data_IF_169398380754
#
_entry.id   IF_169398380754
#
_cell.length_a   1.000
_cell.length_b   1.000
_cell.length_c   1.000
_cell.angle_alpha   90.00
_cell.angle_beta   90.00
_cell.angle_gamma   90.00
#
_symmetry.space_group_name_H-M   'P 1'
#
loop_
_entity.id
_entity.type
_entity.pdbx_description
1 polymer ?
#
# COMPACT_ATOMS: atom_id res chain seq x y z
N UNK A 1 -11.95 -54.29 -21.58
CA UNK A 1 -12.90 -53.14 -20.95
C UNK A 1 -12.09 -52.71 -19.56
N UNK A 2 -11.88 -51.26 -20.23
CA UNK A 2 -11.02 -50.47 -19.23
C UNK A 2 -12.55 -49.83 -18.36
N UNK A 3 -12.97 -50.07 -17.34
CA UNK A 3 -14.17 -49.95 -16.81
C UNK A 3 -14.21 -49.02 -15.27
N UNK A 4 -12.66 -48.89 -15.27
CA UNK A 4 -12.44 -47.37 -14.06
C UNK A 4 -11.71 -45.87 -15.19
N UNK A 5 -12.34 -45.43 -15.81
CA UNK A 5 -12.17 -43.79 -15.65
C UNK A 5 -13.04 -43.25 -14.58
N UNK A 6 -12.06 -42.86 -13.83
CA UNK A 6 -12.90 -42.01 -13.25
C UNK A 6 -13.25 -40.18 -13.84
N UNK A 7 -14.71 -40.00 -13.75
CA UNK A 7 -15.31 -38.65 -14.02
C UNK A 7 -13.70 -37.90 -13.63
N UNK A 8 -13.55 -37.05 -15.11
CA UNK A 8 -12.89 -35.56 -14.92
C UNK A 8 -13.96 -34.84 -13.67
N UNK A 9 -13.96 -34.66 -12.58
CA UNK A 9 -14.63 -33.60 -11.45
C UNK A 9 -14.22 -32.32 -12.36
N UNK A 10 -14.73 -32.26 -13.40
CA UNK A 10 -14.59 -30.76 -13.66
C UNK A 10 -15.12 -29.96 -12.41
N UNK A 11 -14.26 -29.48 -11.69
CA UNK A 11 -14.86 -28.52 -10.74
C UNK A 11 -14.04 -27.23 -11.44
N UNK A 12 -14.89 -26.59 -11.85
CA UNK A 12 -14.40 -25.51 -12.62
C UNK A 12 -14.73 -24.44 -11.27
N UNK A 13 -13.83 -24.00 -10.76
CA UNK A 13 -13.84 -23.16 -9.38
C UNK A 13 -14.74 -22.27 -9.83
N UNK A 14 -15.15 -21.77 -8.98
CA UNK A 14 -16.68 -21.10 -9.24
C UNK A 14 -15.75 -19.89 -9.61
N UNK A 15 -16.20 -19.10 -10.98
CA UNK A 15 -15.95 -17.84 -11.09
C UNK A 15 -16.32 -16.71 -10.66
N UNK A 16 -15.24 -16.40 -9.61
CA UNK A 16 -15.42 -15.59 -8.74
C UNK A 16 -16.04 -13.89 -9.55
N UNK A 17 -17.10 -13.90 -9.08
CA UNK A 17 -17.90 -12.62 -9.78
C UNK A 17 -16.75 -11.33 -9.89
N UNK A 18 -16.52 -10.94 -11.18
CA UNK A 18 -15.60 -9.64 -10.64
C UNK A 18 -16.22 -8.70 -10.34
N UNK A 19 -15.91 -8.08 -9.31
CA UNK A 19 -16.53 -6.68 -8.70
C UNK A 19 -15.94 -5.94 -8.73
N UNK A 20 -15.22 -4.54 -9.99
CA UNK A 20 -14.44 -4.28 -10.40
C UNK A 20 -14.18 -2.40 -9.16
N UNK A 21 -15.79 -1.86 -8.96
CA UNK A 21 -16.29 -1.53 -7.90
C UNK A 21 -15.34 -1.18 -6.01
N UNK A 22 -15.65 -2.57 -6.02
CA UNK A 22 -15.45 -3.16 -4.82
C UNK A 22 -13.84 -3.29 -4.86
N UNK A 23 -13.12 -4.29 -5.37
CA UNK A 23 -11.73 -4.31 -5.65
C UNK A 23 -11.08 -2.86 -5.61
N UNK A 24 -11.72 -1.22 -6.30
CA UNK A 24 -11.06 0.02 -6.52
C UNK A 24 -11.31 0.39 -5.01
N UNK A 25 -12.96 0.45 -4.30
CA UNK A 25 -13.21 0.77 -3.33
C UNK A 25 -12.39 0.40 -1.82
N UNK A 26 -12.34 -0.93 -1.97
CA UNK A 26 -11.69 -1.52 -0.80
C UNK A 26 -10.03 -0.78 -0.56
N UNK A 27 -9.71 -1.26 -1.98
CA UNK A 27 -8.06 -0.91 -2.74
C UNK A 27 -7.42 0.73 -1.83
N UNK A 28 -8.69 1.16 -2.55
CA UNK A 28 -8.35 2.56 -1.97
C UNK A 28 -9.08 3.29 -0.80
N UNK A 29 -9.66 2.97 -0.25
CA UNK A 29 -9.74 2.35 1.59
C UNK A 29 -8.64 2.62 2.65
N UNK A 30 -8.71 1.14 2.09
CA UNK A 30 -6.63 0.43 2.43
C UNK A 30 -5.97 1.43 2.94
N UNK A 31 -5.95 1.43 1.36
CA UNK A 31 -4.51 2.60 0.71
C UNK A 31 -4.13 3.69 1.36
N UNK A 32 -5.84 4.67 2.23
CA UNK A 32 -5.47 6.05 2.24
C UNK A 32 -5.99 5.46 3.99
N UNK A 33 -7.05 5.29 4.20
CA UNK A 33 -7.04 4.95 5.94
C UNK A 33 -6.27 3.91 6.29
N UNK A 34 -6.07 3.27 6.11
CA UNK A 34 -4.50 2.23 7.06
C UNK A 34 -3.63 3.20 6.92
N UNK A 35 -2.48 3.70 6.00
CA UNK A 35 -1.73 4.20 5.93
C UNK A 35 -1.37 5.50 6.58
N UNK A 36 -2.82 6.27 6.45
CA UNK A 36 -3.01 7.19 7.44
C UNK A 36 -2.93 7.20 9.05
N UNK A 37 -3.78 5.89 9.81
CA UNK A 37 -4.00 5.31 10.74
C UNK A 37 -2.28 4.74 11.65
N UNK A 38 -1.06 4.51 10.51
CA UNK A 38 -0.44 3.73 10.95
C UNK A 38 0.68 5.08 10.69
N UNK A 39 0.72 5.91 9.68
CA UNK A 39 1.67 7.16 10.15
C UNK A 39 1.39 7.70 11.24
N UNK A 40 -0.23 8.06 12.05
CA UNK A 40 -0.35 8.79 12.79
C UNK A 40 -0.07 8.00 14.47
N UNK A 41 0.28 6.35 14.11
CA UNK A 41 0.55 5.49 15.17
C UNK A 41 2.19 6.30 15.15
N UNK A 42 2.95 5.65 13.99
CA UNK A 42 4.07 5.77 14.03
C UNK A 42 4.56 7.49 14.17
N UNK A 43 4.25 8.28 13.77
CA UNK A 43 4.22 9.94 14.56
C UNK A 43 4.10 9.89 16.26
N UNK A 44 3.49 8.93 16.62
CA UNK A 44 3.41 9.21 17.91
C UNK A 44 4.80 8.53 18.56
N UNK A 45 4.64 6.72 18.16
CA UNK A 45 5.94 6.58 18.65
C UNK A 45 6.80 7.21 18.43
N UNK A 46 7.63 7.92 16.97
CA UNK A 46 8.92 8.28 17.53
C UNK A 46 8.88 9.65 17.88
N UNK A 47 7.56 10.50 18.41
CA UNK A 47 7.40 11.41 18.81
C UNK A 47 8.25 11.00 20.24
N UNK A 48 7.28 10.04 20.96
CA UNK A 48 8.34 9.45 22.60
C UNK A 48 9.26 9.02 22.43
N UNK A 49 9.56 8.83 21.50
CA UNK A 49 11.29 8.24 21.27
C UNK A 49 12.55 9.17 21.46
N UNK A 50 12.23 10.34 20.56
CA UNK A 50 12.91 11.81 20.23
C UNK A 50 12.52 12.47 22.36
N UNK A 51 11.04 12.50 22.52
CA UNK A 51 10.81 13.00 23.66
C UNK A 51 12.21 12.36 24.77
N UNK A 52 11.77 11.22 24.81
CA UNK A 52 13.06 10.40 25.82
C UNK A 52 14.57 10.85 25.43
N UNK A 53 14.87 10.50 24.50
CA UNK A 53 16.35 10.23 24.01
C UNK A 53 16.47 11.93 23.94
N UNK A 54 15.97 13.10 23.46
CA UNK A 54 16.67 14.05 23.18
C UNK A 54 16.04 15.62 23.95
N UNK A 55 14.76 14.90 24.42
CA UNK A 55 13.97 16.10 25.20
C UNK A 55 12.81 16.74 24.60
N UNK A 56 11.90 16.88 25.19
CA UNK A 56 10.45 17.34 24.23
C UNK A 56 11.05 18.53 23.57
N UNK A 57 11.76 19.79 23.51
CA UNK A 57 12.15 20.68 23.23
C UNK A 57 12.95 20.66 21.82
N UNK A 58 13.12 18.99 21.22
CA UNK A 58 13.16 18.45 19.84
C UNK A 58 12.19 18.03 18.80
N UNK A 59 11.06 17.76 19.88
CA UNK A 59 9.81 17.17 18.86
C UNK A 59 9.47 18.69 18.01
N UNK A 60 10.20 18.56 17.00
CA UNK A 60 9.64 19.40 16.10
C UNK A 60 9.59 18.41 14.71
N UNK A 61 8.82 18.94 13.70
CA UNK A 61 8.04 18.53 12.48
C UNK A 61 9.62 18.79 11.59
N UNK A 62 10.20 19.77 11.86
CA UNK A 62 11.28 19.49 10.94
C UNK A 62 12.60 18.29 11.18
N UNK A 63 13.11 18.01 12.37
CA UNK A 63 13.87 17.12 12.95
C UNK A 63 13.13 16.41 12.75
N UNK A 64 11.81 15.59 12.75
CA UNK A 64 11.42 14.40 11.49
C UNK A 64 11.70 14.34 9.89
N UNK A 65 11.10 15.14 9.84
CA UNK A 65 11.29 15.25 8.01
C UNK A 65 12.89 15.48 7.75
N UNK A 66 13.66 15.50 8.35
CA UNK A 66 14.95 15.33 8.04
C UNK A 66 16.27 14.33 8.44
N UNK A 67 15.52 13.38 9.24
CA UNK A 67 15.84 12.19 9.70
C UNK A 67 15.85 11.25 9.21
N UNK A 68 16.78 10.33 8.70
CA UNK A 68 17.26 8.98 7.77
C UNK A 68 16.63 7.75 8.18
N UNK A 69 16.58 7.93 9.35
CA UNK A 69 16.19 6.98 9.99
C UNK A 69 14.79 6.79 10.60
N UNK A 70 14.30 7.97 10.65
CA UNK A 70 12.31 8.01 10.75
C UNK A 70 12.38 7.76 9.50
N UNK A 71 12.61 8.64 8.27
CA UNK A 71 11.59 8.44 7.00
C UNK A 71 12.11 7.11 5.61
N UNK A 72 13.02 6.32 5.86
CA UNK A 72 13.61 5.09 6.38
C UNK A 72 12.20 4.10 6.78
N UNK A 73 12.27 3.80 7.93
CA UNK A 73 11.16 3.58 8.58
C UNK A 73 9.54 3.39 8.39
N UNK A 74 9.47 5.26 7.70
CA UNK A 74 8.08 5.13 7.61
C UNK A 74 7.81 5.19 5.49
N UNK A 75 9.29 4.97 5.45
CA UNK A 75 8.97 4.78 3.45
C UNK A 75 8.94 2.60 3.94
N UNK A 76 9.70 2.18 4.51
CA UNK A 76 8.95 0.60 4.59
C UNK A 76 7.90 0.63 5.17
N UNK A 77 7.20 0.88 6.33
CA UNK A 77 5.70 0.79 6.46
C UNK A 77 4.88 1.22 5.86
N UNK A 78 4.89 2.46 5.41
CA UNK A 78 3.73 2.96 4.09
C UNK A 78 4.06 1.71 2.79
N UNK A 79 5.19 1.70 2.79
CA UNK A 79 5.42 0.56 1.45
C UNK A 79 4.74 -1.20 1.85
N UNK A 80 4.77 -1.18 3.12
CA UNK A 80 3.90 -2.47 3.19
C UNK A 80 2.00 -2.31 3.77
N UNK A 81 1.47 -1.19 4.38
CA UNK A 81 0.43 -0.73 4.00
C UNK A 81 -0.14 -0.97 2.23
N UNK A 82 0.74 -0.32 1.61
CA UNK A 82 0.71 -0.36 0.20
C UNK A 82 0.17 -1.73 -0.55
N UNK A 83 1.24 -2.60 -0.10
CA UNK A 83 1.67 -4.24 -0.78
C UNK A 83 0.24 -4.68 -0.08
N UNK A 84 -0.53 -4.69 1.04
CA UNK A 84 -1.53 -5.00 1.27
C UNK A 84 -2.64 -4.74 0.93
N UNK A 85 -2.48 -3.26 0.64
CA UNK A 85 -3.83 -2.93 -0.44
C UNK A 85 -3.90 -3.31 -1.69
N UNK A 86 -2.57 -3.76 -2.74
CA UNK A 86 -2.87 -3.91 -3.84
C UNK A 86 -3.17 -5.62 -3.64
N UNK A 87 -2.62 -6.25 -3.04
CA UNK A 87 -3.60 -7.75 -1.82
C UNK A 87 -4.34 -7.78 -2.31
N UNK A 88 -5.37 -6.62 -1.87
CA UNK A 88 -6.64 -6.79 -1.13
C UNK A 88 -7.17 -6.17 -2.68
N UNK A 89 -6.78 -5.58 -3.37
CA UNK A 89 -7.64 -5.18 -4.91
C UNK A 89 -7.44 -6.25 -5.63
N UNK A 90 -6.53 -6.92 -5.71
CA UNK A 90 -6.02 -8.56 -5.94
C UNK A 90 -7.38 -9.52 -5.87
N UNK A 91 -7.59 -9.65 -5.04
CA UNK A 91 -8.39 -10.89 -4.07
C UNK A 91 -9.68 -10.45 -5.14
N UNK A 92 -9.99 -9.03 -4.76
CA UNK A 92 -11.72 -8.65 -5.65
C UNK A 92 -11.80 -8.82 -7.15
N UNK A 93 -10.65 -8.84 -7.40
CA UNK A 93 -10.73 -8.86 -8.78
C UNK A 93 -9.72 -9.93 -9.41
N UNK A 94 -9.67 -10.84 -9.22
CA UNK A 94 -9.32 -12.38 -9.85
C UNK A 94 -9.20 -12.07 -11.73
N UNK A 95 -7.78 -12.86 -11.96
CA UNK A 95 -7.75 -12.47 -13.43
C UNK A 95 -7.02 -11.24 -14.12
N UNK A 96 -7.87 -10.15 -13.88
CA UNK A 96 -7.40 -8.78 -14.13
C UNK A 96 -6.79 -7.85 -12.69
N UNK A 97 -6.10 -8.21 -11.64
CA UNK A 97 -5.29 -8.04 -10.95
C UNK A 97 -4.03 -6.48 -10.88
N UNK A 98 -3.74 -6.88 -11.96
CA UNK A 98 -2.82 -5.77 -12.55
C UNK A 98 -3.48 -4.49 -13.02
N UNK A 99 -4.80 -4.53 -13.95
CA UNK A 99 -5.31 -3.68 -14.38
C UNK A 99 -5.57 -2.71 -13.53
N UNK A 100 -6.70 -3.23 -12.48
CA UNK A 100 -7.03 -3.01 -11.21
C UNK A 100 -6.22 -1.98 -10.25
N UNK A 101 -5.04 -2.86 -10.05
CA UNK A 101 -3.92 -2.76 -8.82
C UNK A 101 -3.69 -1.60 -9.50
N UNK A 102 -3.01 -0.97 -11.06
CA UNK A 102 -3.11 0.10 -12.40
C UNK A 102 -3.92 1.36 -12.10
N UNK A 103 -4.96 1.07 -11.51
CA UNK A 103 -5.98 1.74 -11.77
C UNK A 103 -5.78 2.63 -9.99
N UNK A 104 -5.92 1.87 -8.93
CA UNK A 104 -5.69 1.87 -7.90
C UNK A 104 -4.56 2.67 -7.26
N UNK A 105 -3.41 1.79 -8.09
CA UNK A 105 -1.90 2.87 -8.10
C UNK A 105 -2.11 4.54 -8.18
N UNK A 106 -2.86 4.35 -9.92
CA UNK A 106 -2.54 6.25 -10.12
C UNK A 106 -3.43 6.74 -9.54
N UNK A 107 -4.88 6.56 -9.19
CA UNK A 107 -5.57 6.85 -8.20
C UNK A 107 -4.97 7.46 -6.98
N UNK A 108 -4.14 6.62 -6.31
CA UNK A 108 -3.67 6.59 -4.63
C UNK A 108 -2.40 7.80 -5.08
N UNK A 109 -1.80 7.81 -5.93
CA UNK A 109 -0.87 9.03 -6.49
C UNK A 109 -1.40 10.21 -6.62
N UNK A 110 -2.50 10.27 -7.46
CA UNK A 110 -3.15 11.20 -7.89
C UNK A 110 -3.46 12.12 -6.46
N UNK A 111 -3.86 11.08 -5.28
CA UNK A 111 -4.63 12.01 -3.84
C UNK A 111 -3.19 12.09 -3.48
N UNK A 112 -2.16 11.64 -3.79
CA UNK A 112 -1.06 12.04 -2.60
C UNK A 112 -0.31 12.62 -3.13
N UNK A 113 -0.43 13.06 -4.33
CA UNK A 113 0.37 14.36 -4.91
C UNK A 113 -0.45 15.64 -4.55
N UNK A 114 -2.24 15.65 -4.81
CA UNK A 114 -2.88 16.60 -4.29
C UNK A 114 -2.50 16.80 -3.06
N UNK A 115 -2.61 15.86 -1.78
CA UNK A 115 -2.15 16.40 -0.26
C UNK A 115 -0.68 17.23 -0.57
N UNK A 116 0.01 16.44 -1.20
CA UNK A 116 1.24 17.28 -1.13
C UNK A 116 1.01 18.46 -1.86
N UNK A 117 0.45 19.05 -2.87
CA UNK A 117 0.49 20.32 -3.52
C UNK A 117 -0.61 21.24 -2.91
N UNK A 118 -1.25 20.41 -1.96
CA UNK A 118 -2.46 21.22 -1.10
C UNK A 118 -2.02 21.48 0.52
N UNK A 119 -1.94 20.61 0.90
CA UNK A 119 -1.67 21.04 2.28
C UNK A 119 0.19 20.53 2.59
N UNK A 120 0.77 20.40 1.83
CA UNK A 120 2.53 21.01 2.27
C UNK A 120 2.42 21.90 2.25
N UNK A 121 2.62 22.61 3.29
CA UNK A 121 3.43 24.01 4.16
C UNK A 121 4.98 23.82 3.12
N UNK A 122 4.70 25.54 3.29
CA UNK A 122 6.20 25.86 2.56
C UNK A 122 7.29 25.84 3.30
N UNK A 123 7.23 25.44 4.30
CA UNK A 123 7.82 25.16 5.63
C UNK A 123 8.70 23.92 5.81
N UNK A 124 8.40 22.60 4.92
CA UNK A 124 8.96 21.45 5.71
C UNK A 124 8.90 20.75 4.46
N UNK A 125 10.29 20.69 4.01
CA UNK A 125 10.93 20.34 2.59
C UNK A 125 12.18 18.69 3.03
N UNK A 126 10.56 17.96 2.51
CA UNK A 126 11.58 16.48 2.66
C UNK A 126 12.85 16.31 1.83
N UNK A 127 13.92 15.28 2.06
CA UNK A 127 14.63 14.89 1.33
C UNK A 127 13.86 14.70 -0.19
N UNK A 128 14.51 15.20 -0.98
CA UNK A 128 14.69 14.17 -2.74
C UNK A 128 14.22 12.89 -2.47
N UNK A 129 15.19 12.49 -2.28
CA UNK A 129 15.16 11.07 -2.25
C UNK A 129 14.13 10.53 -1.73
N UNK A 130 13.83 11.08 -0.51
CA UNK A 130 12.37 10.09 0.12
C UNK A 130 11.57 10.52 -0.24
N UNK A 131 11.11 11.70 -1.16
CA UNK A 131 10.04 12.16 -2.11
C UNK A 131 9.87 11.31 -3.48
N UNK A 132 10.92 11.00 -4.21
CA UNK A 132 11.25 10.35 -5.20
C UNK A 132 10.76 8.78 -5.16
N UNK A 133 11.07 8.06 -3.51
CA UNK A 133 11.17 7.00 -3.30
C UNK A 133 9.36 6.94 -2.68
N UNK A 134 9.39 7.78 -2.27
CA UNK A 134 7.38 7.59 -1.68
C UNK A 134 6.63 7.12 -2.77
N UNK A 135 6.78 7.98 -3.90
CA UNK A 135 6.06 8.18 -5.22
C UNK A 135 6.65 6.53 -6.12
N UNK A 136 7.93 6.33 -6.00
CA UNK A 136 8.05 5.05 -6.57
C UNK A 136 7.94 3.61 -6.04
N UNK A 137 7.23 3.57 -4.74
CA UNK A 137 6.80 2.68 -3.56
C UNK A 137 5.52 3.08 -3.94
N UNK A 138 4.53 3.45 -4.01
CA UNK A 138 2.99 3.84 -4.36
C UNK A 138 2.77 2.18 -5.66
N UNK A 139 3.32 2.91 -6.60
CA UNK A 139 3.55 2.28 -8.06
C UNK A 139 3.48 0.14 -7.63
N UNK A 140 4.92 0.32 -6.80
CA UNK A 140 5.84 -0.72 -6.55
C UNK A 140 4.88 -1.81 -6.03
N UNK A 141 4.35 -1.47 -4.95
CA UNK A 141 4.28 -1.75 -3.38
C UNK A 141 2.73 -2.03 -4.32
N UNK A 142 2.03 -1.35 -4.71
CA UNK A 142 0.64 -1.99 -5.32
C UNK A 142 0.53 -3.01 -6.03
N UNK A 143 1.58 -2.49 -7.10
CA UNK A 143 1.33 -3.60 -7.98
C UNK A 143 2.34 -5.26 -7.45
N UNK A 144 2.79 -5.08 -6.96
CA UNK A 144 3.68 -6.12 -6.25
C UNK A 144 2.36 -6.79 -5.43
N UNK A 145 1.70 -6.14 -4.53
CA UNK A 145 0.40 -6.45 -3.83
C UNK A 145 -0.57 -7.15 -4.73
N UNK A 146 -0.75 -6.43 -5.63
CA UNK A 146 -1.73 -7.35 -6.29
C UNK A 146 -1.47 -8.72 -7.25
N UNK A 147 -0.24 -8.78 -7.69
CA UNK A 147 0.81 -9.81 -8.64
C UNK A 147 0.62 -10.83 -7.42
N UNK A 148 0.76 -10.82 -5.64
CA UNK A 148 0.99 -11.60 -5.23
C UNK A 148 -0.34 -12.44 -5.07
N UNK A 149 -1.29 -12.54 -5.75
CA UNK A 149 -2.38 -13.03 -5.21
C UNK A 149 -3.06 -14.18 -6.67
N UNK A 150 -2.53 -13.30 -7.60
CA UNK A 150 -2.48 -15.08 -9.07
C UNK A 150 -1.40 -15.14 -8.20
N UNK A 151 -0.54 -15.57 -7.93
CA UNK A 151 1.06 -16.29 -8.19
C UNK A 151 0.19 -17.03 -6.73
N UNK A 152 -0.82 -16.63 -5.48
CA UNK A 152 -1.08 -17.65 -4.71
C UNK A 152 -2.41 -18.68 -5.52
N UNK A 153 -3.10 -18.68 -6.55
CA UNK A 153 -4.13 -19.22 -6.76
C UNK A 153 -3.50 -20.43 -8.19
N UNK A 154 -2.68 -19.65 -8.58
CA UNK A 154 -1.76 -20.85 -9.97
C UNK A 154 -1.23 -22.28 -8.72
N UNK A 155 -1.05 -22.14 -7.25
CA UNK A 155 -0.12 -23.31 -6.58
C UNK A 155 -1.42 -24.09 -6.16
N UNK A 156 -2.86 -23.53 -6.51
CA UNK A 156 -3.44 -24.70 -5.76
C UNK A 156 -4.53 -25.18 -6.93
#
# INVERSE_FOLDING_TARGET
>A
MDIYKTPDANTQKPQRQLKPINAIAYGLLVSIVLTLIVSFVEGIVFGIIIAITQGVEYITEDFMARNAVFLFIDLLVTSACLFYAGKITGRYAPQQELKFGLIVAGITLVIYWLIYSFLGSDKVNYPIWYEIASFAVIFIAILLGAKSVKSAENQQ
#
